data_IF_520399153370
#
_entry.id   IF_520399153370
#
_cell.length_a   1.000
_cell.length_b   1.000
_cell.length_c   1.000
_cell.angle_alpha   90.00
_cell.angle_beta   90.00
_cell.angle_gamma   90.00
#
_symmetry.space_group_name_H-M   'P 1'
#
loop_
_entity.id
_entity.type
_entity.pdbx_description
1 polymer ?
#
# COMPACT_ATOMS: atom_id res chain seq x y z
N UNK A 1 -6.27 -12.63 7.29
CA UNK A 1 -5.73 -11.30 6.83
C UNK A 1 -4.79 -10.47 5.99
N UNK A 2 -3.61 -11.77 6.15
CA UNK A 2 -2.16 -11.42 5.72
C UNK A 2 -2.52 -11.26 3.87
N UNK A 3 -3.59 -11.79 2.97
CA UNK A 3 -3.51 -12.43 1.90
C UNK A 3 -4.19 -10.83 1.36
N UNK A 4 -5.00 -10.33 1.97
CA UNK A 4 -6.22 -9.20 2.03
C UNK A 4 -4.59 -7.54 2.08
N UNK A 5 -3.47 -7.93 2.48
CA UNK A 5 -2.57 -6.44 3.23
C UNK A 5 -1.75 -6.81 1.82
N UNK A 6 -1.54 -8.02 0.83
CA UNK A 6 -0.81 -7.76 0.04
C UNK A 6 -1.46 -7.36 -1.46
N UNK A 7 -2.88 -7.84 -1.35
CA UNK A 7 -4.00 -7.88 -2.36
C UNK A 7 -4.07 -6.32 -2.46
N UNK A 8 -4.25 -5.01 -1.46
CA UNK A 8 -4.54 -4.43 -0.93
C UNK A 8 -3.24 -3.15 -1.58
N UNK A 9 -1.73 -3.38 -1.28
CA UNK A 9 -0.61 -2.92 -1.67
C UNK A 9 -0.34 -2.79 -3.03
N UNK A 10 -0.40 -4.12 -3.70
CA UNK A 10 -0.66 -4.32 -4.97
C UNK A 10 -1.69 -3.85 -5.92
N UNK A 11 -2.67 -3.72 -5.03
CA UNK A 11 -3.83 -2.55 -6.15
C UNK A 11 -3.31 -1.28 -6.30
N UNK A 12 -2.73 -0.96 -4.90
CA UNK A 12 -2.26 0.77 -4.71
C UNK A 12 -1.01 1.02 -6.24
N UNK A 13 -0.02 -0.29 -6.05
CA UNK A 13 0.86 0.13 -6.75
C UNK A 13 0.50 -0.24 -8.34
N UNK A 14 -0.83 -1.09 -9.06
CA UNK A 14 -1.60 -1.05 -10.04
C UNK A 14 -1.63 0.31 -10.72
N UNK A 15 -2.21 1.31 -9.16
CA UNK A 15 -2.51 2.31 -10.02
C UNK A 15 -1.87 3.44 -10.17
N UNK A 16 -0.74 3.27 -9.09
CA UNK A 16 0.47 4.18 -9.36
C UNK A 16 1.40 3.90 -10.44
N UNK A 17 1.89 2.74 -10.74
CA UNK A 17 2.46 2.68 -12.19
C UNK A 17 2.14 2.59 -13.19
N UNK A 18 0.43 1.75 -13.08
CA UNK A 18 -0.09 1.72 -14.92
C UNK A 18 -0.79 2.14 -14.77
N UNK A 19 -1.73 2.98 -13.89
CA UNK A 19 -3.07 3.93 -13.87
C UNK A 19 -4.33 3.08 -13.76
N UNK A 20 -4.20 1.95 -13.49
CA UNK A 20 -5.40 0.79 -13.79
C UNK A 20 -5.65 0.35 -11.98
N UNK A 21 -7.40 0.43 -12.05
CA UNK A 21 -7.93 0.25 -10.84
C UNK A 21 -7.63 -2.01 -10.73
N UNK A 22 -7.51 -2.19 -9.73
CA UNK A 22 -7.26 -4.07 -9.65
C UNK A 22 -5.84 -4.60 -9.41
N UNK A 23 -5.86 -5.86 -9.44
CA UNK A 23 -4.73 -6.50 -8.54
C UNK A 23 -3.47 -6.74 -9.30
N UNK A 24 -2.62 -6.23 -9.21
CA UNK A 24 -1.15 -6.71 -9.89
C UNK A 24 -0.88 -7.79 -9.36
N UNK A 25 -1.17 -8.91 -9.88
CA UNK A 25 -1.20 -10.56 -9.77
C UNK A 25 0.52 -10.60 -9.38
N UNK A 26 1.29 -10.15 -10.48
CA UNK A 26 3.34 -10.16 -10.27
C UNK A 26 3.68 -9.73 -8.85
N UNK A 27 3.21 -8.31 -8.60
CA UNK A 27 3.47 -7.70 -7.43
C UNK A 27 2.67 -8.50 -6.03
N UNK A 28 1.51 -9.27 -6.30
CA UNK A 28 0.95 -10.05 -5.30
C UNK A 28 1.66 -11.18 -4.59
N UNK A 29 1.84 -11.60 -5.85
CA UNK A 29 2.57 -12.64 -5.79
C UNK A 29 4.31 -12.56 -5.51
N UNK A 30 4.63 -11.78 -5.56
CA UNK A 30 6.06 -11.38 -5.30
C UNK A 30 6.01 -11.28 -3.70
N UNK A 31 5.47 -10.34 -3.31
CA UNK A 31 5.31 -9.67 -1.62
C UNK A 31 5.25 -10.69 -1.05
N UNK A 32 4.29 -11.64 -1.66
CA UNK A 32 3.77 -12.59 -0.76
C UNK A 32 5.28 -14.16 -0.58
N UNK A 33 5.64 -13.94 -1.99
CA UNK A 33 7.11 -14.97 -1.78
C UNK A 33 7.84 -14.39 -0.86
N UNK A 34 8.19 -13.30 -0.83
CA UNK A 34 8.98 -12.44 -0.02
C UNK A 34 8.78 -12.58 1.36
N UNK A 35 7.82 -12.68 1.64
CA UNK A 35 7.24 -12.88 3.30
C UNK A 35 6.98 -13.99 3.84
N UNK A 36 7.81 -15.43 2.84
CA UNK A 36 7.34 -16.78 3.34
C UNK A 36 8.20 -17.72 3.69
N UNK A 37 9.55 -16.58 3.41
CA UNK A 37 11.30 -17.11 3.78
C UNK A 37 11.99 -16.61 5.36
N UNK A 38 11.33 -17.36 6.11
CA UNK A 38 11.66 -17.12 7.58
C UNK A 38 13.49 -17.61 7.96
N UNK A 39 13.79 -16.98 9.54
CA UNK A 39 13.63 -16.82 10.58
C UNK A 39 14.01 -15.91 10.95
N UNK A 40 13.35 -14.60 11.47
CA UNK A 40 13.56 -13.90 13.19
C UNK A 40 12.52 -12.45 12.75
N UNK A 41 11.44 -12.92 13.91
CA UNK A 41 10.53 -11.62 14.45
C UNK A 41 9.04 -11.96 13.79
N UNK A 42 8.55 -12.87 14.43
CA UNK A 42 7.10 -13.19 14.27
C UNK A 42 6.49 -12.48 15.23
N UNK A 43 6.41 -10.85 15.65
CA UNK A 43 5.67 -10.02 16.48
C UNK A 43 5.09 -8.90 16.13
N UNK A 44 4.12 -9.43 14.95
CA UNK A 44 3.30 -8.25 14.45
C UNK A 44 3.38 -7.51 13.25
N UNK A 45 2.95 -7.80 11.90
CA UNK A 45 3.28 -7.55 10.56
C UNK A 45 4.21 -8.17 9.76
N UNK A 46 4.47 -8.78 8.86
CA UNK A 46 5.29 -9.08 8.20
C UNK A 46 6.47 -8.13 7.50
N UNK A 47 7.65 -8.62 8.31
CA UNK A 47 8.89 -7.51 7.45
C UNK A 47 9.83 -8.13 6.60
N UNK A 48 9.56 -7.62 5.21
CA UNK A 48 10.42 -7.83 4.34
C UNK A 48 9.36 -7.55 3.05
N UNK A 49 9.30 -8.13 2.04
CA UNK A 49 8.38 -7.66 0.90
C UNK A 49 7.59 -6.39 0.98
N UNK A 50 6.67 -7.06 1.97
CA UNK A 50 5.36 -5.99 2.48
C UNK A 50 5.73 -4.94 2.76
N UNK A 51 7.20 -4.52 3.58
CA UNK A 51 7.42 -3.33 3.90
C UNK A 51 8.12 -2.89 2.88
N UNK A 52 8.71 -2.97 2.30
CA UNK A 52 9.42 -2.24 0.84
C UNK A 52 8.28 -1.71 0.20
N UNK A 53 7.06 -2.80 -0.50
CA UNK A 53 6.00 -2.15 -1.11
C UNK A 53 5.29 -0.96 -0.07
N UNK A 54 4.76 -0.85 0.64
CA UNK A 54 4.11 0.03 1.18
C UNK A 54 5.01 1.23 1.11
N UNK A 55 6.44 1.53 1.80
CA UNK A 55 7.48 2.70 1.92
C UNK A 55 7.38 2.90 -0.11
N UNK A 56 7.58 1.68 -0.89
CA UNK A 56 7.96 2.41 -2.33
C UNK A 56 6.11 3.10 -2.98
N UNK A 57 5.21 2.52 -2.61
CA UNK A 57 3.87 3.22 -2.75
C UNK A 57 3.38 4.26 -1.87
N UNK A 58 4.16 4.84 -0.74
CA UNK A 58 4.08 6.15 0.34
C UNK A 58 4.96 7.34 -0.49
N UNK A 59 6.23 6.91 -1.02
CA UNK A 59 7.24 7.56 -1.70
C UNK A 59 6.10 8.27 -3.05
N UNK A 60 5.72 6.90 -3.98
CA UNK A 60 5.19 7.28 -5.31
C UNK A 60 4.24 8.59 -4.62
N UNK A 61 3.42 8.19 -3.85
CA UNK A 61 2.07 8.68 -3.62
C UNK A 61 2.88 10.18 -3.18
N UNK A 62 3.67 10.31 -2.26
CA UNK A 62 4.27 11.90 -1.89
C UNK A 62 4.96 12.69 -3.68
N UNK A 63 5.90 11.86 -4.18
CA UNK A 63 6.11 12.49 -5.30
C UNK A 63 4.81 12.90 -6.27
N UNK A 64 4.11 12.12 -6.21
CA UNK A 64 3.03 12.27 -7.63
C UNK A 64 2.05 13.74 -7.14
N UNK A 65 1.79 13.54 -5.70
CA UNK A 65 0.88 14.70 -5.20
C UNK A 65 1.91 15.59 -4.66
N UNK A 66 3.20 15.54 -4.60
CA UNK A 66 3.85 16.87 -4.09
C UNK A 66 3.73 17.09 -2.67
N UNK A 67 3.50 15.98 -1.43
CA UNK A 67 3.46 15.80 0.08
C UNK A 67 4.35 16.04 0.20
N UNK A 68 4.77 17.25 1.13
CA UNK A 68 6.36 16.95 1.95
C UNK A 68 6.38 16.07 2.80
N UNK A 69 7.60 15.43 2.81
CA UNK A 69 7.74 14.46 3.85
C UNK A 69 9.63 13.96 3.39
N UNK A 70 9.79 13.04 4.36
CA UNK A 70 11.07 12.70 3.63
C UNK A 70 10.82 10.67 3.56
N UNK A 71 12.09 9.91 3.12
CA UNK A 71 12.46 8.68 2.50
C UNK A 71 12.42 7.91 3.87
N UNK A 72 13.44 8.48 5.14
CA UNK A 72 13.41 7.87 6.66
C UNK A 72 12.51 8.17 7.24
N UNK A 73 11.65 9.18 7.49
CA UNK A 73 10.26 9.00 8.11
C UNK A 73 9.26 7.57 7.56
N UNK A 74 9.26 7.83 5.98
CA UNK A 74 8.48 6.58 5.43
C UNK A 74 9.04 5.14 5.93
N UNK A 75 10.05 5.24 6.22
CA UNK A 75 10.60 4.00 5.57
C UNK A 75 10.92 3.44 7.50
N UNK A 76 10.68 4.26 8.45
CA UNK A 76 10.37 4.17 9.55
C UNK A 76 8.89 3.66 9.80
N UNK A 77 8.25 4.91 9.63
CA UNK A 77 6.25 4.35 9.28
C UNK A 77 5.98 3.00 8.74
N UNK A 78 6.57 2.96 7.94
CA UNK A 78 6.00 1.58 6.87
C UNK A 78 6.88 -0.22 7.89
N UNK A 79 8.39 0.33 9.15
CA UNK A 79 8.61 -0.35 9.48
C UNK A 79 8.00 -0.57 11.25
N UNK A 80 7.22 0.66 11.55
CA UNK A 80 6.80 0.48 13.02
C UNK A 80 4.74 -0.11 12.74
N UNK A 81 4.38 0.19 11.46
CA UNK A 81 2.98 0.02 11.07
C UNK A 81 2.88 0.24 9.98
N UNK A 82 3.11 -0.81 9.14
CA UNK A 82 2.91 -1.14 7.83
C UNK A 82 1.04 -1.37 7.38
N UNK A 83 0.31 -1.74 7.87
CA UNK A 83 -1.19 -1.38 7.87
C UNK A 83 -1.49 -0.48 7.88
N UNK A 84 -0.99 0.52 8.89
CA UNK A 84 -1.38 2.04 8.93
C UNK A 84 -0.68 2.77 7.63
N UNK A 85 0.54 2.51 6.85
CA UNK A 85 0.85 3.06 5.60
C UNK A 85 -0.24 3.16 4.45
N UNK A 86 -0.46 1.65 4.90
CA UNK A 86 -1.15 1.09 3.70
C UNK A 86 -2.58 1.41 3.31
N UNK A 87 -2.96 1.81 4.48
CA UNK A 87 -4.53 2.26 4.96
C UNK A 87 -4.07 3.79 4.37
N UNK A 88 -3.26 4.79 4.80
CA UNK A 88 -2.94 6.10 4.82
C UNK A 88 -2.55 6.22 3.17
N UNK A 89 -2.20 5.72 2.48
CA UNK A 89 -1.75 6.01 1.01
C UNK A 89 -3.15 5.47 0.28
N UNK A 90 -3.73 4.26 0.46
CA UNK A 90 -5.32 3.97 0.32
C UNK A 90 -6.23 5.67 0.08
N UNK A 91 -6.13 5.94 1.60
CA UNK A 91 -6.92 7.21 1.96
C UNK A 91 -6.18 8.59 0.81
N UNK A 92 -5.05 8.44 0.58
CA UNK A 92 -4.35 9.83 -0.17
C UNK A 92 -4.90 9.30 -1.58
N UNK A 93 -4.30 8.25 -2.16
CA UNK A 93 -4.97 7.80 -3.41
C UNK A 93 -6.42 8.29 -3.62
N UNK A 94 -7.47 7.77 -2.74
CA UNK A 94 -8.64 8.15 -2.83
C UNK A 94 -9.28 9.36 -2.63
N UNK A 95 -8.44 10.22 -1.70
CA UNK A 95 -9.13 11.39 -2.04
C UNK A 95 -8.13 12.36 -3.00
N UNK A 96 -7.11 12.06 -4.08
CA UNK A 96 -6.96 12.50 -5.20
C UNK A 96 -7.64 11.70 -5.98
N UNK A 97 -8.68 10.69 -5.87
CA UNK A 97 -9.87 10.63 -7.20
C UNK A 97 -9.11 9.22 -7.81
N UNK A 98 -7.62 8.60 -7.38
CA UNK A 98 -7.27 7.53 -7.80
C UNK A 98 -7.36 6.52 -7.26
N UNK A 99 -8.79 5.66 -6.96
CA UNK A 99 -8.53 4.76 -6.48
C UNK A 99 -8.47 3.19 -6.88
N UNK A 100 -7.84 2.88 -5.64
CA UNK A 100 -7.46 1.34 -6.43
C UNK A 100 -8.08 0.26 -6.06
N UNK A 101 -9.49 0.68 -6.03
CA UNK A 101 -10.66 -0.40 -5.31
C UNK A 101 -10.73 -1.18 -4.02
N UNK A 102 -11.52 -1.78 -4.20
CA UNK A 102 -11.55 -3.00 -2.74
C UNK A 102 -12.15 -4.29 -3.18
N UNK A 103 -11.92 -5.28 -2.19
CA UNK A 103 -11.24 -6.43 -2.25
C UNK A 103 -12.74 -7.07 -2.31
N UNK A 104 -13.80 -6.61 -2.17
CA UNK A 104 -15.62 -6.63 -1.55
C UNK A 104 -16.05 -6.36 -2.70
N UNK A 105 -15.52 -4.77 -3.43
CA UNK A 105 -16.50 -4.30 -4.42
C UNK A 105 -15.51 -3.95 -5.67
N UNK A 106 -15.57 -4.40 -6.65
CA UNK A 106 -15.03 -4.18 -7.83
C UNK A 106 -14.75 -2.84 -8.51
N UNK A 107 -15.91 -2.29 -8.52
CA UNK A 107 -16.15 -0.75 -8.23
C UNK A 107 -15.92 0.09 -7.13
N UNK A 108 -15.23 1.55 -7.31
CA UNK A 108 -14.85 1.95 -5.73
C UNK A 108 -16.44 2.58 -4.70
N UNK A 109 -15.90 2.05 -3.50
CA UNK A 109 -16.69 2.64 -2.26
C UNK A 109 -16.41 3.78 -2.01
N UNK A 110 -17.44 4.60 -2.00
CA UNK A 110 -17.79 5.78 -1.58
C UNK A 110 -16.27 6.56 -0.38
N UNK A 111 -16.00 7.90 -1.68
CA UNK A 111 -15.54 8.26 -0.74
C UNK A 111 -15.93 9.95 0.00
N UNK A 112 -15.78 10.24 1.33
CA UNK A 112 -16.56 10.92 2.19
C UNK A 112 -15.73 11.77 1.46
N UNK A 113 -16.08 13.22 1.47
CA UNK A 113 -15.59 14.56 1.67
C UNK A 113 -14.63 14.96 1.86
N UNK A 114 -13.21 15.07 2.14
CA UNK A 114 -12.40 15.76 2.87
C UNK A 114 -13.02 17.33 3.35
N UNK A 115 -12.86 17.48 4.79
CA UNK A 115 -13.44 18.78 5.28
C UNK A 115 -12.15 19.00 5.21
N UNK A 116 -11.68 20.15 4.65
CA UNK A 116 -10.56 21.12 5.22
C UNK A 116 -10.29 21.77 6.49
#
# INVERSE_FOLDING_TARGET
AVLCYHCHSSRQYNILEHGRPGMHWPMCLASTAADAFPPLIDINCGMGGSIFVAFLNRRRIRDKYRIAGSDLKDAAAALCCNCCVVTQNYRELSAHGDTPGTILFGDAPFVPPVVN
#
